data_IF_192872860264
#
_entry.id   IF_192872860264
#
_cell.length_a   1.000
_cell.length_b   1.000
_cell.length_c   1.000
_cell.angle_alpha   90.00
_cell.angle_beta   90.00
_cell.angle_gamma   90.00
#
_symmetry.space_group_name_H-M   'P 1'
#
loop_
_entity.id
_entity.type
_entity.pdbx_description
1 polymer ?
#
# COMPACT_ATOMS: atom_id res chain seq x y z
N UNK A 1 43.35 16.03 -44.28
CA UNK A 1 42.83 15.90 -42.82
C UNK A 1 42.57 16.88 -41.88
N UNK A 2 41.68 16.81 -41.00
CA UNK A 2 41.21 17.32 -39.85
C UNK A 2 41.17 18.70 -39.83
N UNK A 3 40.38 19.61 -39.79
CA UNK A 3 40.10 20.82 -39.13
C UNK A 3 38.39 20.57 -39.37
N UNK A 4 37.56 19.77 -38.30
CA UNK A 4 36.21 20.20 -38.44
C UNK A 4 35.52 19.21 -37.33
N UNK A 5 35.95 19.30 -36.16
CA UNK A 5 34.76 18.88 -35.03
C UNK A 5 35.54 19.55 -33.80
N UNK A 6 35.86 20.83 -33.60
CA UNK A 6 35.45 21.39 -32.72
C UNK A 6 34.71 22.37 -32.68
N UNK A 7 33.85 22.68 -33.42
CA UNK A 7 32.76 24.10 -33.21
C UNK A 7 31.48 23.40 -32.98
N UNK A 8 31.17 22.00 -32.93
CA UNK A 8 29.69 21.42 -32.83
C UNK A 8 29.38 21.10 -30.77
N UNK A 9 30.76 20.65 -30.37
CA UNK A 9 30.69 20.32 -28.49
C UNK A 9 30.60 21.61 -28.16
N UNK A 10 31.21 22.93 -27.58
CA UNK A 10 30.67 23.91 -27.20
C UNK A 10 28.93 23.94 -27.24
N UNK A 11 28.63 24.18 -28.30
CA UNK A 11 27.10 24.91 -28.62
C UNK A 11 26.31 23.78 -27.80
N UNK A 12 26.24 22.61 -27.50
CA UNK A 12 25.61 21.77 -26.74
C UNK A 12 25.94 21.88 -25.29
N UNK A 13 27.14 22.59 -24.83
CA UNK A 13 27.21 22.70 -23.58
C UNK A 13 27.13 24.32 -22.94
N UNK A 14 26.91 25.17 -23.68
CA UNK A 14 25.99 26.33 -23.47
C UNK A 14 24.41 26.18 -22.84
N UNK A 15 23.86 25.56 -23.61
CA UNK A 15 22.17 25.32 -23.94
C UNK A 15 21.65 24.40 -23.14
N UNK A 16 22.50 24.26 -21.83
CA UNK A 16 22.15 22.80 -20.53
C UNK A 16 22.06 23.99 -19.29
N UNK A 17 22.39 25.58 -19.01
CA UNK A 17 22.20 26.26 -18.09
C UNK A 17 21.18 28.09 -18.03
N UNK A 18 19.96 26.93 -18.54
CA UNK A 18 18.91 27.56 -18.10
C UNK A 18 18.34 26.80 -17.28
N UNK A 19 18.58 26.98 -15.94
CA UNK A 19 17.65 26.92 -14.79
C UNK A 19 16.85 27.80 -14.86
N UNK A 20 15.78 26.92 -15.30
CA UNK A 20 14.10 27.70 -14.88
C UNK A 20 13.52 27.09 -13.68
N UNK A 21 13.83 28.39 -12.79
CA UNK A 21 13.32 28.72 -11.83
C UNK A 21 12.10 28.69 -11.79
N UNK A 22 11.23 27.89 -11.94
CA UNK A 22 9.60 27.84 -11.97
C UNK A 22 9.28 27.05 -10.88
N UNK A 23 9.82 27.72 -9.43
CA UNK A 23 9.03 27.03 -8.44
C UNK A 23 7.59 27.06 -8.17
N UNK A 24 6.70 26.21 -9.16
CA UNK A 24 6.00 25.73 -8.98
C UNK A 24 5.66 25.74 -7.50
N UNK A 25 5.12 26.86 -6.69
CA UNK A 25 4.64 26.41 -5.75
C UNK A 25 3.44 25.30 -5.62
N UNK A 26 3.85 24.30 -5.07
CA UNK A 26 2.40 23.70 -4.84
C UNK A 26 1.66 24.30 -4.60
N UNK A 27 0.75 25.09 -4.56
CA UNK A 27 -0.38 25.24 -3.80
C UNK A 27 -0.82 24.29 -2.90
N UNK A 28 -0.61 23.83 -2.04
CA UNK A 28 -1.59 22.89 -0.79
C UNK A 28 -3.07 23.55 -0.74
N UNK A 29 -4.21 23.24 -1.27
CA UNK A 29 -5.52 23.61 -1.56
C UNK A 29 -5.37 23.07 0.28
N UNK A 30 -5.37 24.36 0.52
CA UNK A 30 -6.46 24.00 2.28
C UNK A 30 -7.72 24.19 2.29
N UNK A 31 -7.82 22.75 2.01
CA UNK A 31 -9.61 22.20 1.75
C UNK A 31 -9.83 23.15 3.42
N UNK A 32 -10.50 24.36 3.51
CA UNK A 32 -11.53 24.05 4.24
C UNK A 32 -12.49 23.15 4.78
N UNK A 33 -12.89 22.92 5.92
CA UNK A 33 -13.13 21.25 6.34
C UNK A 33 -14.74 21.82 5.83
N UNK A 34 -15.24 20.94 4.87
CA UNK A 34 -16.04 20.09 4.18
C UNK A 34 -15.57 18.98 4.49
N UNK A 35 -16.68 17.99 5.33
CA UNK A 35 -15.85 16.74 5.17
C UNK A 35 -16.70 15.91 4.50
N UNK A 36 -15.05 16.20 3.47
CA UNK A 36 -16.24 15.00 2.30
C UNK A 36 -15.84 14.12 2.46
N UNK A 37 -17.12 13.52 2.61
CA UNK A 37 -16.88 12.00 3.02
C UNK A 37 -16.80 10.93 2.18
N UNK A 38 -15.04 10.57 1.88
CA UNK A 38 -14.23 10.15 1.03
C UNK A 38 -15.06 8.39 0.45
N UNK A 39 -15.39 7.98 0.07
CA UNK A 39 -15.86 7.04 -0.32
C UNK A 39 -14.91 5.82 -0.99
N UNK A 40 -14.51 4.89 -0.13
CA UNK A 40 -13.86 3.82 -0.19
C UNK A 40 -14.63 2.83 -1.34
N UNK A 41 -13.74 2.57 -2.39
CA UNK A 41 -14.46 1.54 -3.65
C UNK A 41 -12.85 0.40 -3.57
N UNK A 42 -13.17 -0.68 -4.48
CA UNK A 42 -12.45 -1.73 -4.66
C UNK A 42 -11.35 -1.25 -5.32
N UNK A 43 -9.81 -1.09 -4.79
CA UNK A 43 -8.79 -1.00 -5.50
C UNK A 43 -8.47 0.34 -4.75
N UNK A 44 -9.00 0.96 -3.76
CA UNK A 44 -8.29 1.85 -2.99
C UNK A 44 -7.16 1.04 -2.43
N UNK A 45 -6.33 2.26 -2.23
CA UNK A 45 -4.72 2.21 -1.35
C UNK A 45 -5.09 2.44 -0.32
N UNK A 46 -5.14 2.42 1.26
CA UNK A 46 -5.27 2.75 1.97
C UNK A 46 -3.99 2.29 3.63
N UNK A 47 -3.98 3.17 4.11
CA UNK A 47 -3.43 2.52 5.79
C UNK A 47 -4.19 2.19 6.52
N UNK A 48 -4.55 1.31 7.22
CA UNK A 48 -5.59 1.08 8.72
C UNK A 48 -5.06 1.56 9.88
N UNK A 49 -5.08 2.31 10.28
CA UNK A 49 -5.12 2.95 11.67
C UNK A 49 -5.83 2.73 12.56
N UNK A 50 -4.85 1.54 14.01
CA UNK A 50 -5.83 1.20 14.87
C UNK A 50 -5.60 2.67 15.87
N UNK A 51 -7.29 2.39 16.35
CA UNK A 51 -7.55 3.78 16.89
C UNK A 51 -6.78 4.17 18.24
N UNK A 52 -6.71 3.37 18.77
CA UNK A 52 -6.20 3.59 20.46
C UNK A 52 -4.98 3.78 20.57
N UNK A 53 -4.12 2.89 19.59
CA UNK A 53 -2.27 3.17 19.96
C UNK A 53 -1.84 4.20 18.48
N UNK A 54 -2.41 4.33 17.69
CA UNK A 54 -2.21 5.31 16.42
C UNK A 54 -1.36 4.43 15.67
N UNK A 55 -1.01 3.39 15.64
CA UNK A 55 0.07 2.38 14.90
C UNK A 55 -0.90 1.73 13.50
N UNK A 56 -0.13 1.46 12.45
CA UNK A 56 -1.30 0.88 11.35
C UNK A 56 -0.82 0.21 11.08
N UNK A 57 -2.02 -1.20 10.60
CA UNK A 57 -1.54 -2.25 10.35
C UNK A 57 -0.19 -2.52 9.04
N UNK A 58 0.34 -3.20 8.91
CA UNK A 58 1.75 -3.25 8.64
C UNK A 58 2.23 -4.42 8.30
N UNK A 59 3.05 -5.27 7.19
CA UNK A 59 3.83 -6.09 6.80
C UNK A 59 4.72 -5.96 6.36
N UNK A 60 6.09 -6.90 6.59
CA UNK A 60 7.62 -7.04 5.84
C UNK A 60 8.00 -8.80 5.64
N UNK A 61 8.81 -8.42 4.84
CA UNK A 61 9.24 -10.18 4.13
C UNK A 61 9.95 -11.20 5.45
N UNK A 62 9.85 -10.60 6.34
CA UNK A 62 9.62 -11.89 7.67
C UNK A 62 8.84 -12.64 8.64
N UNK A 63 8.75 -14.27 8.36
CA UNK A 63 8.12 -14.58 9.09
C UNK A 63 7.70 -14.58 10.20
N UNK A 64 6.65 -15.14 11.28
CA UNK A 64 6.85 -16.04 12.33
C UNK A 64 7.26 -17.16 12.38
N UNK A 65 8.47 -17.00 13.88
CA UNK A 65 9.08 -18.21 14.00
C UNK A 65 8.52 -19.38 14.96
N UNK A 66 6.90 -19.35 15.00
CA UNK A 66 6.25 -20.37 15.72
C UNK A 66 4.59 -19.97 14.96
N UNK A 67 4.11 -20.24 15.51
CA UNK A 67 2.13 -21.09 14.78
C UNK A 67 2.54 -21.11 13.69
N UNK A 68 1.89 -20.78 12.41
CA UNK A 68 2.01 -20.96 11.34
C UNK A 68 3.24 -20.76 10.42
N UNK A 69 4.25 -19.88 11.27
CA UNK A 69 5.32 -19.80 9.86
C UNK A 69 5.17 -19.03 8.88
N UNK A 70 3.63 -18.38 8.44
CA UNK A 70 3.48 -17.43 7.77
C UNK A 70 4.37 -16.00 7.80
N UNK A 71 3.90 -14.77 6.49
CA UNK A 71 4.76 -13.65 6.88
C UNK A 71 4.15 -12.71 8.08
N UNK A 72 5.10 -12.45 8.60
CA UNK A 72 4.58 -11.77 10.08
C UNK A 72 3.46 -10.30 9.69
N UNK A 73 2.67 -10.15 10.58
CA UNK A 73 1.86 -9.08 10.71
C UNK A 73 1.67 -8.06 12.20
N UNK A 74 2.04 -6.94 11.95
CA UNK A 74 2.68 -6.21 13.31
C UNK A 74 1.84 -4.53 13.08
N UNK A 75 1.41 -4.33 14.06
CA UNK A 75 1.17 -2.48 14.18
C UNK A 75 2.68 -1.81 13.77
N UNK A 76 2.58 -0.61 12.96
CA UNK A 76 3.85 0.01 12.82
C UNK A 76 3.59 1.81 13.22
N UNK A 77 4.31 2.14 13.66
CA UNK A 77 4.13 3.71 13.87
C UNK A 77 4.68 4.80 13.53
N UNK A 78 4.97 4.39 12.44
CA UNK A 78 5.85 5.53 11.55
C UNK A 78 4.74 5.77 10.61
N UNK A 79 4.20 7.32 10.10
CA UNK A 79 3.35 7.57 9.42
C UNK A 79 3.76 7.15 7.95
N UNK A 80 5.31 7.68 7.63
CA UNK A 80 5.49 7.32 6.85
C UNK A 80 6.36 6.04 6.30
N UNK A 81 5.60 4.92 5.59
CA UNK A 81 6.18 3.59 5.77
C UNK A 81 5.03 3.35 4.17
N UNK A 82 6.00 2.87 3.28
CA UNK A 82 4.87 2.39 2.30
C UNK A 82 4.66 0.61 2.33
N UNK A 83 5.27 0.19 4.20
CA UNK A 83 4.42 -1.26 4.07
C UNK A 83 3.23 -1.27 5.08
N UNK A 84 2.99 0.03 5.19
CA UNK A 84 2.04 0.16 5.70
C UNK A 84 0.32 0.41 5.04
N UNK A 85 0.82 0.15 3.30
CA UNK A 85 -0.37 0.08 2.48
C UNK A 85 -0.49 -1.25 2.63
N UNK A 86 -2.56 -0.78 2.02
CA UNK A 86 -2.97 -2.42 1.92
C UNK A 86 -4.24 -2.12 0.51
N UNK A 87 -4.52 -2.62 -0.44
CA UNK A 87 -5.20 -2.38 -1.65
C UNK A 87 -6.42 -3.20 -1.01
N UNK A 88 -7.89 -2.70 -1.09
CA UNK A 88 -8.86 -3.26 -1.13
C UNK A 88 -9.30 -3.87 -2.11
N UNK A 89 -9.44 -5.21 -2.14
CA UNK A 89 -9.97 -6.10 -3.22
C UNK A 89 -11.09 -7.21 -3.02
N UNK A 90 -12.28 -7.13 -4.00
CA UNK A 90 -13.31 -7.77 -3.81
C UNK A 90 -13.11 -9.46 -3.79
N UNK A 91 -14.16 -10.23 -2.83
CA UNK A 91 -13.91 -11.60 -3.32
C UNK A 91 -13.53 -12.15 -4.66
N UNK A 92 -13.30 -13.00 -4.94
CA UNK A 92 -13.10 -13.98 -5.92
C UNK A 92 -14.19 -14.97 -7.09
N UNK A 93 -14.52 -14.31 -7.80
CA UNK A 93 -15.48 -15.09 -8.92
C UNK A 93 -16.63 -14.05 -8.44
N UNK A 94 -16.84 -13.03 -7.90
CA UNK A 94 -17.47 -12.03 -7.99
C UNK A 94 -17.74 -10.96 -8.84
N UNK A 95 -19.29 -10.21 -9.50
CA UNK A 95 -18.86 -9.22 -10.53
C UNK A 95 -18.40 -8.03 -10.61
N UNK A 96 -18.07 -7.46 -8.82
CA UNK A 96 -17.36 -6.05 -8.18
C UNK A 96 -16.08 -6.17 -9.17
N UNK A 97 -15.83 -4.71 -9.39
CA UNK A 97 -14.31 -4.19 -10.15
C UNK A 97 -14.10 -3.11 -9.59
N UNK A 98 -12.91 -3.07 -9.37
CA UNK A 98 -12.02 -1.70 -9.14
C UNK A 98 -13.11 -0.50 -9.43
N UNK A 99 -13.17 0.15 -8.48
CA UNK A 99 -14.28 1.46 -8.90
C UNK A 99 -15.60 1.48 -7.59
N UNK A 100 -15.69 -0.05 -7.99
CA UNK A 100 -17.32 -0.12 -7.24
C UNK A 100 -17.27 0.28 -5.97
N UNK A 101 -18.24 0.91 -5.36
CA UNK A 101 -18.62 0.97 -3.89
C UNK A 101 -18.41 0.07 -3.00
N UNK A 102 -18.25 0.34 -1.57
CA UNK A 102 -18.32 -0.82 -0.82
C UNK A 102 -19.12 -0.93 0.64
N UNK A 103 -20.69 -1.26 0.20
CA UNK A 103 -21.29 -1.37 1.41
C UNK A 103 -21.02 -1.79 2.11
N UNK A 104 -21.40 -1.44 3.66
CA UNK A 104 -21.34 -1.68 4.72
C UNK A 104 -21.74 -3.14 5.20
N UNK A 105 -20.76 -4.13 5.81
CA UNK A 105 -21.13 -5.78 6.07
C UNK A 105 -20.50 -6.56 4.75
N UNK A 106 -20.26 -5.68 3.75
CA UNK A 106 -19.70 -6.68 2.59
C UNK A 106 -18.34 -7.28 2.96
N UNK A 107 -18.24 -8.53 2.90
CA UNK A 107 -16.69 -8.82 2.42
C UNK A 107 -15.81 -8.48 1.63
N UNK A 108 -14.70 -8.56 2.05
CA UNK A 108 -13.64 -7.92 1.35
C UNK A 108 -12.08 -8.45 1.64
N UNK A 109 -11.36 -8.28 0.67
CA UNK A 109 -10.06 -8.97 0.78
C UNK A 109 -8.81 -8.12 1.41
N UNK A 110 -7.91 -7.84 1.65
CA UNK A 110 -6.78 -6.77 2.17
C UNK A 110 -5.70 -7.02 1.50
N UNK A 111 -4.83 -6.67 0.32
CA UNK A 111 -3.65 -7.31 -0.07
C UNK A 111 -2.85 -6.14 0.52
N UNK A 112 -1.16 -6.50 0.79
CA UNK A 112 -0.12 -5.99 0.98
C UNK A 112 0.36 -5.62 -0.54
N UNK A 113 0.49 -4.34 -0.45
CA UNK A 113 1.28 -3.55 -1.48
C UNK A 113 2.47 -4.42 -2.06
N UNK A 114 3.10 -3.78 -0.81
CA UNK A 114 4.73 -4.20 -1.52
C UNK A 114 5.26 -6.06 -1.61
N UNK A 115 4.51 -6.86 -0.42
CA UNK A 115 4.69 -8.58 -0.60
C UNK A 115 3.48 -9.08 -1.60
N UNK A 116 2.74 -8.21 -1.96
CA UNK A 116 1.56 -9.13 -2.31
C UNK A 116 0.55 -10.39 -1.77
N UNK A 117 0.35 -10.61 -0.68
CA UNK A 117 0.47 -11.27 0.34
C UNK A 117 -0.84 -10.94 0.69
N UNK A 118 -2.20 -11.54 1.28
CA UNK A 118 -3.62 -11.40 1.69
C UNK A 118 -3.29 -11.40 2.98
N UNK A 119 -4.15 -10.28 3.74
CA UNK A 119 -3.96 -10.42 4.97
C UNK A 119 -5.32 -11.61 5.53
N UNK A 120 -4.67 -12.16 6.31
CA UNK A 120 -4.83 -13.89 6.29
C UNK A 120 -4.98 -14.66 7.72
N UNK A 121 -6.39 -14.75 8.37
CA UNK A 121 -6.31 -15.42 9.72
C UNK A 121 -6.72 -17.00 9.83
N UNK A 122 -6.46 -17.73 10.93
CA UNK A 122 -6.78 -19.20 10.85
C UNK A 122 -6.55 -19.37 12.31
N UNK A 123 -6.30 -21.15 12.54
CA UNK A 123 -6.51 -21.66 13.92
C UNK A 123 -4.90 -21.80 14.61
N UNK A 124 -4.21 -20.94 14.45
CA UNK A 124 -3.11 -21.08 15.32
C UNK A 124 -3.17 -19.81 16.32
N UNK A 125 -2.14 -20.25 17.23
CA UNK A 125 -1.89 -19.24 18.33
C UNK A 125 -1.16 -18.07 17.75
N UNK A 126 -1.55 -16.69 18.18
CA UNK A 126 -0.43 -15.87 17.99
C UNK A 126 0.34 -15.65 19.12
N UNK A 127 1.81 -15.33 18.24
CA UNK A 127 2.85 -15.09 19.14
C UNK A 127 3.10 -14.52 21.02
N UNK A 128 2.76 -13.63 20.95
CA UNK A 128 2.05 -12.97 22.21
C UNK A 128 1.47 -12.95 22.98
N UNK A 129 -0.10 -12.75 22.56
CA UNK A 129 -1.17 -13.39 22.92
C UNK A 129 -1.98 -14.55 23.73
N UNK A 130 -1.49 -15.61 22.71
CA UNK A 130 -2.00 -16.60 22.29
C UNK A 130 -3.70 -16.59 21.67
N UNK A 131 -4.60 -15.25 21.39
CA UNK A 131 -5.21 -15.45 20.22
C UNK A 131 -4.90 -15.51 18.94
N UNK A 132 -5.85 -16.30 18.53
CA UNK A 132 -5.93 -16.13 16.93
C UNK A 132 -4.89 -15.43 16.33
N UNK A 133 -3.83 -16.18 15.38
CA UNK A 133 -2.93 -15.44 14.54
C UNK A 133 -3.54 -14.88 13.70
N UNK A 134 -3.10 -13.54 13.45
CA UNK A 134 -3.18 -12.84 12.07
C UNK A 134 -1.61 -13.13 11.08
N UNK A 135 -1.81 -13.61 9.72
CA UNK A 135 -0.77 -13.28 9.05
C UNK A 135 -1.07 -12.43 7.77
N UNK A 136 0.15 -12.63 6.51
CA UNK A 136 0.01 -13.07 5.57
C UNK A 136 0.22 -13.65 4.69
N UNK A 137 -0.61 -14.55 4.01
CA UNK A 137 -0.31 -15.60 2.84
C UNK A 137 -0.68 -15.26 1.53
N UNK A 138 -0.29 -16.68 0.94
CA UNK A 138 -0.35 -16.19 -0.31
C UNK A 138 0.18 -15.64 -1.48
N UNK A 139 -0.80 -15.15 -2.51
CA UNK A 139 -0.04 -14.30 -3.11
C UNK A 139 -1.05 -14.14 -4.36
N UNK A 140 -0.76 -13.10 -5.59
CA UNK A 140 -1.92 -13.17 -6.63
C UNK A 140 -2.68 -14.36 -7.33
N UNK A 141 -2.08 -15.37 -7.42
CA UNK A 141 -2.74 -16.88 -7.72
C UNK A 141 -3.05 -17.60 -6.87
N UNK A 142 -2.91 -17.19 -4.83
CA UNK A 142 -2.95 -18.43 -4.32
C UNK A 142 -3.99 -17.54 -3.14
N UNK A 143 -5.37 -17.97 -2.54
CA UNK A 143 -6.32 -16.88 -1.83
C UNK A 143 -6.73 -17.96 -1.66
N UNK A 144 -7.62 -17.65 0.03
CA UNK A 144 -8.34 -18.85 0.40
C UNK A 144 -9.74 -18.43 1.42
N UNK A 145 -10.32 -18.71 1.86
CA UNK A 145 -11.93 -18.09 2.88
C UNK A 145 -10.91 -17.66 3.81
N UNK A 146 -9.46 -17.72 4.19
CA UNK A 146 -9.45 -16.95 5.26
C UNK A 146 -8.75 -15.58 5.28
N UNK A 147 -8.22 -15.24 4.04
CA UNK A 147 -8.29 -14.00 3.62
C UNK A 147 -9.63 -13.07 3.26
N UNK A 148 -10.43 -13.59 4.21
CA UNK A 148 -12.03 -13.32 4.14
C UNK A 148 -12.49 -12.22 5.29
N UNK A 149 -12.53 -10.58 5.30
CA UNK A 149 -12.90 -9.96 5.98
C UNK A 149 -14.20 -9.00 5.69
N UNK A 150 -15.06 -9.26 7.02
CA UNK A 150 -16.53 -8.15 6.91
C UNK A 150 -16.29 -7.23 7.86
#
# INVERSE_FOLDING_TARGET
MAMGFLGFALFLFLSLDLDQGSTSSASAASSSSTSQNVEITYGTVLKLMHEKTKFRLHSHDVPYGSGSGQQSVTGFPNVDDSNSYWIVRPEPDTSAKQGDTIPSGTIIRLQHMRTRKWLHSHLHASPISGNLEVSCFGGESESDTGDYWR
#
